data_IF_641432649518
#
_entry.id   IF_641432649518
#
_cell.length_a   1.000
_cell.length_b   1.000
_cell.length_c   1.000
_cell.angle_alpha   90.00
_cell.angle_beta   90.00
_cell.angle_gamma   90.00
#
_symmetry.space_group_name_H-M   'P 1'
#
loop_
_entity.id
_entity.type
_entity.pdbx_description
1 polymer ?
#
# COMPACT_ATOMS: atom_id res chain seq x y z
N UNK A 1 -16.16 -6.36 7.50
CA UNK A 1 -15.45 -5.63 7.06
C UNK A 1 -14.37 -5.55 7.26
N UNK A 2 -13.15 -5.70 6.48
CA UNK A 2 -12.21 -5.43 6.29
C UNK A 2 -10.72 -3.88 6.14
N UNK A 3 -11.32 -3.25 7.41
CA UNK A 3 -10.60 -2.26 7.28
C UNK A 3 -9.60 -1.95 8.37
N UNK A 4 -8.60 -1.49 8.31
CA UNK A 4 -7.33 -1.26 9.61
C UNK A 4 -6.98 0.04 8.88
N UNK A 5 -6.34 1.14 10.18
CA UNK A 5 -5.92 2.10 10.41
C UNK A 5 -4.16 2.00 10.73
N UNK A 6 -2.78 2.25 9.98
CA UNK A 6 -1.79 2.01 10.42
C UNK A 6 -1.02 3.37 9.84
N UNK A 7 -0.30 3.70 10.85
CA UNK A 7 1.56 4.47 10.23
C UNK A 7 2.12 3.89 9.22
N UNK A 8 2.64 4.75 8.38
CA UNK A 8 3.42 3.60 7.39
C UNK A 8 4.21 4.90 6.55
N UNK A 9 5.42 4.44 6.10
CA UNK A 9 6.13 5.30 5.40
C UNK A 9 6.70 5.02 3.94
N UNK A 10 6.79 5.73 2.71
CA UNK A 10 6.38 5.72 1.15
C UNK A 10 7.80 5.22 1.13
N UNK A 11 8.11 3.40 0.79
CA UNK A 11 9.21 3.91 0.13
C UNK A 11 9.60 3.60 -1.01
N UNK A 12 8.51 3.98 -2.04
CA UNK A 12 9.16 4.00 -3.51
C UNK A 12 8.39 5.57 -3.93
N UNK A 13 8.75 6.15 -4.94
CA UNK A 13 7.90 6.99 -5.61
C UNK A 13 6.60 6.66 -5.97
N UNK A 14 4.64 7.43 -5.51
CA UNK A 14 3.89 7.14 -5.85
C UNK A 14 3.80 6.79 -7.46
N UNK A 15 3.41 6.33 -8.17
CA UNK A 15 3.16 5.89 -9.88
C UNK A 15 1.65 5.78 -9.74
N UNK A 16 1.42 7.11 -11.01
CA UNK A 16 0.02 7.18 -11.21
C UNK A 16 -0.08 6.71 -12.88
N UNK A 17 -1.07 5.75 -12.90
CA UNK A 17 -1.65 5.38 -14.04
C UNK A 17 -2.76 4.78 -14.03
N UNK A 18 -3.64 5.00 -15.37
CA UNK A 18 -4.91 4.69 -15.79
C UNK A 18 -5.15 3.00 -16.14
N UNK A 19 -6.33 2.77 -15.52
CA UNK A 19 -6.89 1.34 -16.03
C UNK A 19 -8.39 1.53 -15.99
N UNK A 20 -8.98 1.57 -17.22
CA UNK A 20 -10.09 1.38 -17.59
C UNK A 20 -10.74 2.71 -17.18
N UNK A 21 -10.09 3.37 -17.92
CA UNK A 21 -10.51 5.19 -17.87
C UNK A 21 -10.79 5.72 -16.16
N UNK A 22 -9.93 4.58 -15.08
CA UNK A 22 -9.93 5.34 -13.52
C UNK A 22 -8.54 5.42 -13.60
N UNK A 23 -8.26 6.19 -12.71
CA UNK A 23 -6.98 7.00 -12.04
C UNK A 23 -6.68 5.68 -10.76
N UNK A 24 -5.49 5.17 -11.11
CA UNK A 24 -4.92 4.05 -9.86
C UNK A 24 -3.52 4.62 -9.67
N UNK A 25 -2.92 4.54 -8.37
CA UNK A 25 -2.12 5.10 -7.94
C UNK A 25 -1.55 3.56 -7.58
N UNK A 26 -0.07 3.60 -7.30
CA UNK A 26 0.16 2.22 -6.47
C UNK A 26 1.36 2.91 -6.26
N UNK A 27 2.15 2.52 -4.45
CA UNK A 27 3.32 2.50 -4.11
C UNK A 27 3.84 1.75 -3.03
N UNK A 28 5.08 1.23 -2.95
CA UNK A 28 5.24 0.40 -1.43
C UNK A 28 5.58 1.10 -0.54
N UNK A 29 4.97 0.73 0.74
CA UNK A 29 4.91 0.69 1.78
C UNK A 29 5.64 0.23 2.76
N UNK A 30 6.54 0.74 3.48
CA UNK A 30 6.98 0.16 4.87
C UNK A 30 6.14 0.37 6.00
N UNK A 31 5.62 -0.45 6.90
CA UNK A 31 4.53 -0.48 8.03
C UNK A 31 5.61 -0.62 9.25
N UNK A 32 5.78 0.50 9.98
CA UNK A 32 6.55 0.20 10.72
C UNK A 32 5.81 -0.15 12.40
N UNK A 33 6.56 -1.02 13.60
CA UNK A 33 5.96 -0.92 14.13
C UNK A 33 7.23 -0.57 15.82
N UNK A 34 6.42 0.38 16.30
CA UNK A 34 7.03 1.64 17.12
C UNK A 34 7.99 0.68 18.18
N UNK A 35 6.89 -0.46 18.82
CA UNK A 35 6.92 -0.88 20.01
C UNK A 35 7.31 -2.01 20.27
N UNK A 36 7.74 -2.72 19.42
CA UNK A 36 8.98 -3.47 19.15
C UNK A 36 9.64 -3.60 18.31
N UNK A 37 11.04 -4.12 18.49
CA UNK A 37 12.36 -3.88 17.33
C UNK A 37 12.28 -5.00 16.46
N UNK A 38 10.90 -5.22 15.83
CA UNK A 38 10.41 -5.99 14.56
C UNK A 38 10.94 -5.48 13.65
N UNK A 39 11.19 -6.27 12.89
CA UNK A 39 12.00 -5.62 11.42
C UNK A 39 10.57 -5.03 10.90
N UNK A 40 10.68 -4.17 9.77
CA UNK A 40 9.37 -3.29 8.85
C UNK A 40 9.01 -4.01 7.46
N UNK A 41 7.60 -4.38 7.65
CA UNK A 41 6.63 -4.90 6.87
C UNK A 41 6.92 -3.77 5.65
N UNK A 42 7.31 -4.44 4.65
CA UNK A 42 7.07 -4.10 3.15
C UNK A 42 5.87 -4.39 2.57
N UNK A 43 5.16 -3.84 2.24
CA UNK A 43 3.57 -3.87 1.38
C UNK A 43 3.45 -3.01 0.29
N UNK A 44 2.72 -4.17 -0.98
CA UNK A 44 2.51 -2.94 -1.75
C UNK A 44 0.90 -2.27 -1.44
N UNK A 45 1.02 -1.29 -1.85
CA UNK A 45 -0.41 -0.40 -1.51
C UNK A 45 -1.03 0.34 -3.03
N UNK A 46 -2.27 0.26 -2.96
CA UNK A 46 -2.80 1.27 -4.32
C UNK A 46 -3.87 1.77 -3.65
N UNK A 47 -4.40 2.62 -4.81
CA UNK A 47 -5.80 3.52 -4.56
C UNK A 47 -6.21 4.10 -5.65
N UNK A 48 -7.51 4.10 -5.92
CA UNK A 48 -7.92 4.43 -6.97
C UNK A 48 -8.88 5.78 -7.01
N UNK A 49 -9.11 6.25 -8.23
CA UNK A 49 -9.89 7.18 -8.32
C UNK A 49 -9.29 8.55 -7.62
N UNK A 50 -9.82 9.17 -7.21
CA UNK A 50 -9.60 10.51 -6.80
C UNK A 50 -8.44 10.22 -5.42
N UNK A 51 -8.72 8.98 -4.89
CA UNK A 51 -7.91 9.06 -3.67
C UNK A 51 -6.50 8.68 -4.47
N UNK A 52 -6.51 7.84 -5.54
CA UNK A 52 -4.97 7.95 -6.50
C UNK A 52 -4.36 9.48 -6.62
N UNK A 53 -5.30 10.49 -7.46
CA UNK A 53 -4.95 11.73 -7.34
C UNK A 53 -4.48 12.17 -6.39
N UNK A 54 -4.98 12.46 -4.77
CA UNK A 54 -4.65 12.64 -3.91
C UNK A 54 -3.27 12.02 -3.19
N UNK A 55 -3.07 10.79 -3.93
CA UNK A 55 -1.39 10.06 -3.00
C UNK A 55 -0.60 10.54 -3.80
N UNK A 56 -0.60 10.41 -5.33
CA UNK A 56 0.31 11.09 -6.24
C UNK A 56 0.55 12.42 -6.18
N UNK A 57 -0.10 13.21 -6.38
CA UNK A 57 0.12 14.47 -5.94
C UNK A 57 0.62 15.62 -4.30
N UNK A 58 -0.01 14.48 -3.57
CA UNK A 58 0.26 15.25 -2.19
C UNK A 58 1.23 15.03 -1.14
N UNK A 59 2.42 13.02 -1.69
CA UNK A 59 2.57 12.76 -1.09
C UNK A 59 4.16 12.34 -1.66
N UNK A 60 5.00 12.02 -1.31
CA UNK A 60 6.65 11.94 -2.39
C UNK A 60 7.21 10.61 -0.92
N UNK A 61 8.03 9.86 -1.84
CA UNK A 61 8.88 9.13 -1.36
C UNK A 61 9.41 9.38 -0.11
N UNK A 62 9.28 8.54 1.11
CA UNK A 62 9.86 8.91 2.74
C UNK A 62 8.97 9.95 3.56
N UNK A 63 7.93 9.94 3.06
CA UNK A 63 6.69 10.53 3.68
C UNK A 63 6.54 9.85 4.56
N UNK A 64 6.02 10.31 6.02
CA UNK A 64 5.05 9.52 6.97
C UNK A 64 3.66 9.69 6.50
N UNK A 65 2.79 8.57 6.82
CA UNK A 65 1.56 8.77 6.50
C UNK A 65 0.85 7.96 7.34
N UNK A 66 -0.33 8.15 7.56
CA UNK A 66 -1.40 7.54 8.02
C UNK A 66 -2.40 7.67 7.13
N UNK A 67 -2.70 5.59 7.00
CA UNK A 67 -3.46 5.53 6.01
C UNK A 67 -4.54 4.69 6.37
N UNK A 68 -5.80 4.54 5.82
CA UNK A 68 -7.17 3.39 6.40
C UNK A 68 -7.30 3.03 5.15
N UNK A 69 -7.04 1.76 5.23
CA UNK A 69 -7.40 0.71 4.31
C UNK A 69 -7.77 -0.44 4.65
N UNK A 70 -8.03 -1.37 3.47
CA UNK A 70 -8.19 -2.98 3.23
C UNK A 70 -6.96 -3.63 3.02
N UNK A 71 -7.25 -4.79 3.28
CA UNK A 71 -6.30 -5.87 3.32
C UNK A 71 -6.39 -6.81 2.26
N UNK A 72 -5.81 -6.56 0.92
CA UNK A 72 -6.33 -8.30 0.33
C UNK A 72 -5.19 -9.14 0.22
N UNK A 73 -5.36 -10.48 0.14
CA UNK A 73 -4.39 -11.29 -0.01
C UNK A 73 -4.76 -12.18 -1.32
N UNK A 74 -3.94 -12.37 -2.27
CA UNK A 74 -3.95 -12.98 -3.45
C UNK A 74 -3.21 -14.07 -3.73
N UNK A 75 -3.62 -15.12 -3.57
CA UNK A 75 -2.88 -16.58 -3.98
C UNK A 75 -2.29 -16.25 -5.59
N UNK A 76 -0.80 -16.57 -5.45
CA UNK A 76 -0.48 -16.91 -7.12
C UNK A 76 -0.66 -17.89 -7.00
N UNK A 77 -1.01 -18.59 -8.12
CA UNK A 77 -0.43 -19.68 -8.85
C UNK A 77 0.97 -19.97 -9.51
N UNK A 78 1.81 -20.79 -9.29
CA UNK A 78 3.02 -20.88 -9.80
C UNK A 78 3.10 -21.46 -10.88
N UNK A 79 3.35 -20.99 -12.33
CA UNK A 79 3.20 -22.82 -12.97
C UNK A 79 4.51 -23.43 -12.86
N UNK A 80 5.71 -23.64 -11.82
CA UNK A 80 6.41 -24.06 -11.72
C UNK A 80 6.06 -25.51 -10.56
N UNK A 81 5.87 -26.27 -11.06
CA UNK A 81 5.47 -27.55 -10.38
C UNK A 81 6.35 -27.67 -8.95
N UNK A 82 7.62 -26.94 -9.16
CA UNK A 82 8.33 -27.46 -7.66
C UNK A 82 7.82 -26.00 -6.60
N UNK A 83 7.42 -25.41 -7.23
CA UNK A 83 7.64 -24.03 -6.54
C UNK A 83 6.13 -24.00 -5.29
N UNK A 84 6.34 -23.46 -4.17
CA UNK A 84 4.70 -23.79 -3.23
C UNK A 84 4.31 -22.12 -3.81
N UNK A 85 3.20 -22.31 -3.42
CA UNK A 85 1.99 -21.33 -3.45
C UNK A 85 2.31 -20.19 -2.68
N UNK A 86 2.69 -18.96 -3.44
CA UNK A 86 2.93 -17.58 -2.66
C UNK A 86 1.70 -16.92 -2.75
N UNK A 87 1.69 -15.98 -1.62
CA UNK A 87 0.74 -15.35 -1.42
C UNK A 87 0.65 -13.79 -1.52
N UNK A 88 0.64 -13.36 -1.73
CA UNK A 88 0.77 -11.87 -2.14
C UNK A 88 -0.45 -10.61 -1.85
N UNK A 89 0.24 -10.17 -0.53
CA UNK A 89 -0.54 -9.08 0.37
C UNK A 89 -0.56 -7.84 -0.22
N UNK A 90 -1.97 -6.94 -0.34
CA UNK A 90 -2.00 -5.78 -1.18
C UNK A 90 -3.00 -5.00 0.05
N UNK A 91 -2.34 -3.44 0.21
CA UNK A 91 -3.43 -2.64 0.58
C UNK A 91 -3.99 -1.71 -0.25
N UNK A 92 -5.41 -1.72 -0.28
CA UNK A 92 -6.21 -1.04 -0.65
C UNK A 92 -6.72 0.27 0.07
N UNK A 93 -5.59 1.65 -0.14
CA UNK A 93 -6.00 2.79 0.75
C UNK A 93 -7.49 3.45 0.18
N UNK A 94 -7.88 3.73 0.77
CA UNK A 94 -9.20 4.34 1.55
C UNK A 94 -8.87 5.83 1.35
N UNK A 95 -8.25 6.12 2.51
CA UNK A 95 -8.13 7.73 3.06
C UNK A 95 -6.48 7.86 3.59
N UNK A 96 -5.38 8.77 3.29
CA UNK A 96 -4.36 9.18 3.66
C UNK A 96 -4.68 10.34 4.05
N UNK A 97 -3.23 10.60 5.18
CA UNK A 97 -3.47 11.58 5.91
C UNK A 97 -1.53 12.02 6.66
N UNK A 98 -1.34 13.16 6.66
CA UNK A 98 -0.01 13.44 6.65
C UNK A 98 0.18 13.20 7.86
N UNK A 99 1.18 12.61 8.78
CA UNK A 99 1.55 12.54 10.44
C UNK A 99 3.33 13.18 10.55
N UNK A 100 3.18 13.93 11.79
CA UNK A 100 2.21 13.95 12.18
C UNK A 100 1.15 15.07 11.89
N UNK A 101 0.14 15.22 12.45
CA UNK A 101 -0.73 15.76 12.16
C UNK A 101 -0.62 17.11 12.43
#
# INVERSE_FOLDING_TARGET
>A
MNMFICTAYLLSQPKLTKLKHQNLCYTLLSLNNCLDNTPNIRIKAFAKGKVAKQVFNLYRQKNCVIIESSIYVKKIRNLDKNKKKSKMIFVKIHKIHNFPI
#
